data_IF_409713220188
#
_entry.id   IF_409713220188
#
_cell.length_a   1.000
_cell.length_b   1.000
_cell.length_c   1.000
_cell.angle_alpha   90.00
_cell.angle_beta   90.00
_cell.angle_gamma   90.00
#
_symmetry.space_group_name_H-M   'P 1'
#
loop_
_entity.id
_entity.type
_entity.pdbx_description
1 polymer ?
#
# COMPACT_ATOMS: atom_id res chain seq x y z
N UNK A 1 -33.95 -49.38 54.44
CA UNK A 1 -34.50 -49.36 52.98
C UNK A 1 -34.31 -47.63 52.54
N UNK A 2 -33.68 -47.49 51.20
CA UNK A 2 -33.80 -46.24 50.67
C UNK A 2 -34.42 -45.07 50.90
N UNK A 3 -34.76 -43.65 51.27
CA UNK A 3 -35.50 -42.97 50.79
C UNK A 3 -34.69 -41.56 50.34
N UNK A 4 -34.56 -41.35 48.44
CA UNK A 4 -33.63 -40.48 48.00
C UNK A 4 -34.63 -39.31 48.84
N UNK A 5 -33.80 -38.27 48.92
CA UNK A 5 -33.90 -36.72 49.14
C UNK A 5 -33.66 -35.97 47.74
N UNK A 6 -34.17 -35.74 47.20
CA UNK A 6 -34.64 -34.86 45.69
C UNK A 6 -34.29 -33.21 46.20
N UNK A 7 -32.44 -33.39 46.23
CA UNK A 7 -32.28 -31.75 45.69
C UNK A 7 -32.55 -30.93 44.39
N UNK A 8 -33.68 -30.09 44.55
CA UNK A 8 -33.91 -29.38 43.19
C UNK A 8 -32.89 -28.16 43.32
N UNK A 9 -31.99 -28.77 42.30
CA UNK A 9 -30.86 -27.22 42.35
C UNK A 9 -31.50 -25.86 41.42
N UNK A 10 -32.48 -24.97 41.88
CA UNK A 10 -32.26 -24.11 40.99
C UNK A 10 -30.62 -23.44 40.59
N UNK A 11 -30.82 -23.59 39.24
CA UNK A 11 -29.52 -22.70 38.41
C UNK A 11 -30.24 -21.44 38.15
N UNK A 12 -29.95 -20.26 39.11
CA UNK A 12 -30.15 -18.93 38.19
C UNK A 12 -29.20 -18.58 37.03
N UNK A 13 -29.52 -17.66 36.54
CA UNK A 13 -29.27 -17.60 35.17
C UNK A 13 -27.89 -16.12 35.65
N UNK A 14 -26.83 -16.51 35.13
CA UNK A 14 -25.93 -15.59 34.85
C UNK A 14 -25.34 -15.59 33.97
N UNK A 15 -25.80 -14.58 33.26
CA UNK A 15 -25.31 -14.20 31.37
C UNK A 15 -24.30 -12.72 31.83
N UNK A 16 -22.88 -13.66 31.62
CA UNK A 16 -22.36 -12.55 31.52
C UNK A 16 -21.75 -12.58 29.69
N UNK A 17 -21.99 -12.13 28.82
CA UNK A 17 -21.82 -12.02 27.82
C UNK A 17 -20.12 -11.62 27.35
N UNK A 18 -19.02 -12.72 27.44
CA UNK A 18 -17.85 -12.11 26.86
C UNK A 18 -17.59 -12.05 25.77
N UNK A 19 -17.79 -11.43 25.56
CA UNK A 19 -17.14 -10.00 24.63
C UNK A 19 -15.66 -10.25 25.07
N UNK A 20 -14.86 -11.04 24.78
CA UNK A 20 -13.25 -11.25 24.94
C UNK A 20 -12.96 -10.49 24.02
N UNK A 21 -12.54 -9.19 24.11
CA UNK A 21 -11.67 -8.38 23.25
C UNK A 21 -10.31 -9.39 23.67
N UNK A 22 -9.82 -9.50 22.42
CA UNK A 22 -8.43 -10.30 22.36
C UNK A 22 -7.63 -9.26 22.91
N UNK A 23 -6.92 -10.23 23.91
CA UNK A 23 -5.88 -10.16 25.01
C UNK A 23 -4.37 -8.94 24.54
N UNK A 24 -4.08 -8.90 22.95
CA UNK A 24 -2.92 -8.96 22.29
C UNK A 24 -3.46 -8.65 20.79
N UNK A 25 -3.79 -7.21 20.30
CA UNK A 25 -3.79 -7.27 19.10
C UNK A 25 -2.53 -7.71 18.11
N UNK A 26 -2.44 -8.15 17.64
CA UNK A 26 -0.91 -8.28 16.38
C UNK A 26 0.16 -7.59 15.81
N UNK A 27 -0.97 -5.95 16.20
CA UNK A 27 -0.28 -4.47 16.19
C UNK A 27 -0.39 -3.64 17.23
N UNK A 28 0.75 -2.72 17.55
CA UNK A 28 1.22 -2.00 16.27
C UNK A 28 2.29 -2.85 15.14
N UNK A 29 2.32 -2.19 13.99
CA UNK A 29 3.48 -2.61 13.37
C UNK A 29 4.55 -2.23 13.54
N UNK A 30 5.95 -2.03 14.18
CA UNK A 30 7.02 -1.41 14.52
C UNK A 30 7.50 -0.55 13.71
N UNK A 31 7.63 0.64 14.48
CA UNK A 31 8.41 1.47 13.30
C UNK A 31 9.76 1.49 13.26
N UNK A 32 10.84 2.29 12.65
CA UNK A 32 11.69 2.45 12.00
C UNK A 32 12.31 3.62 12.05
N UNK A 33 13.63 4.24 11.55
CA UNK A 33 14.40 5.06 11.75
C UNK A 33 13.54 6.43 10.59
N UNK A 34 13.22 7.67 11.56
CA UNK A 34 12.27 8.83 10.97
C UNK A 34 12.91 9.65 9.89
N UNK A 35 14.49 9.03 9.49
CA UNK A 35 15.02 10.03 8.17
C UNK A 35 15.78 9.08 7.53
N UNK A 36 16.17 7.65 8.02
CA UNK A 36 16.86 6.76 6.72
C UNK A 36 18.48 7.75 7.04
N UNK A 37 18.69 6.84 5.61
CA UNK A 37 20.19 7.21 5.12
C UNK A 37 20.27 8.69 4.53
N UNK A 38 21.75 9.44 5.16
CA UNK A 38 22.01 10.73 5.09
C UNK A 38 21.99 10.82 3.48
N UNK A 39 21.85 10.01 2.27
CA UNK A 39 22.47 10.29 1.09
C UNK A 39 21.45 8.79 0.28
N UNK A 40 19.98 9.17 0.43
CA UNK A 40 19.61 8.26 -0.04
C UNK A 40 19.70 7.68 -1.50
N UNK A 41 19.98 8.85 -2.35
CA UNK A 41 19.94 9.27 -4.14
C UNK A 41 21.42 8.46 -4.52
N UNK A 42 22.72 8.67 -3.42
CA UNK A 42 24.39 7.90 -3.47
C UNK A 42 24.68 6.91 -3.03
N UNK A 43 23.35 6.04 -3.38
CA UNK A 43 23.75 4.32 -3.89
C UNK A 43 24.23 4.21 -4.74
N UNK A 44 25.50 3.43 -4.50
CA UNK A 44 26.54 2.17 -5.51
C UNK A 44 25.54 1.46 -6.46
N UNK A 45 26.31 0.71 -7.44
CA UNK A 45 25.75 0.04 -8.23
C UNK A 45 25.38 -1.70 -7.73
N UNK A 46 25.47 -1.74 -6.27
CA UNK A 46 24.92 -2.32 -5.48
C UNK A 46 24.72 -2.19 -4.32
N UNK A 47 23.99 -1.52 -3.83
CA UNK A 47 23.31 -0.28 -3.16
C UNK A 47 21.70 -0.12 -3.27
N UNK A 48 20.96 -0.28 -2.46
CA UNK A 48 19.55 0.44 -2.53
C UNK A 48 19.48 1.22 -1.21
N UNK A 49 18.67 2.21 -1.24
CA UNK A 49 19.03 3.40 0.09
C UNK A 49 17.66 3.98 0.30
N UNK A 50 17.17 4.08 1.41
CA UNK A 50 16.08 4.81 1.96
C UNK A 50 16.26 5.42 2.77
N UNK A 51 15.29 6.80 2.87
CA UNK A 51 15.80 8.04 3.21
C UNK A 51 15.06 9.51 2.82
N UNK A 52 15.20 10.17 3.79
CA UNK A 52 14.55 11.85 3.13
C UNK A 52 14.97 12.23 2.38
N UNK A 53 13.76 12.73 1.08
CA UNK A 53 14.50 13.53 0.16
C UNK A 53 14.39 15.30 0.22
N UNK A 54 15.22 15.93 -0.36
CA UNK A 54 16.05 17.07 0.44
C UNK A 54 15.29 17.66 -1.46
N UNK A 55 14.76 18.99 -1.11
CA UNK A 55 14.31 19.81 -2.62
C UNK A 55 15.42 20.22 -3.46
N UNK A 56 16.84 19.70 -3.05
CA UNK A 56 17.38 20.23 -4.31
C UNK A 56 17.79 19.34 -5.09
N UNK A 57 17.33 17.55 -4.56
CA UNK A 57 17.70 16.41 -5.04
C UNK A 57 16.27 16.28 -5.84
N UNK A 58 15.02 17.04 -5.79
CA UNK A 58 13.54 16.96 -6.62
C UNK A 58 13.84 17.72 -8.20
N UNK A 59 13.48 17.27 -9.01
CA UNK A 59 13.61 17.67 -10.83
C UNK A 59 12.48 18.16 -11.08
N UNK A 60 12.65 19.36 -11.84
CA UNK A 60 11.01 19.94 -12.36
C UNK A 60 10.44 19.29 -12.89
N UNK A 61 9.17 18.71 -12.74
CA UNK A 61 8.87 17.80 -13.49
C UNK A 61 7.88 19.35 -14.72
N UNK A 62 7.95 18.96 -16.14
CA UNK A 62 7.63 19.81 -16.90
C UNK A 62 5.66 19.83 -16.43
N UNK A 63 5.12 19.03 -16.24
CA UNK A 63 3.97 19.10 -16.05
C UNK A 63 3.30 19.72 -15.14
N UNK A 64 4.02 20.13 -13.96
CA UNK A 64 4.24 21.02 -12.65
C UNK A 64 2.79 20.06 -12.17
N UNK A 65 2.37 18.59 -12.56
CA UNK A 65 1.32 17.88 -11.68
C UNK A 65 1.61 16.80 -10.54
N UNK A 66 2.94 16.44 -10.56
CA UNK A 66 3.69 15.80 -9.70
C UNK A 66 3.44 16.62 -7.69
N UNK A 67 3.44 15.58 -7.30
CA UNK A 67 2.67 16.06 -5.59
C UNK A 67 4.40 15.68 -5.15
N UNK A 68 5.16 15.51 -5.09
CA UNK A 68 6.49 14.99 -4.38
C UNK A 68 6.98 16.21 -3.86
N UNK A 69 7.57 15.89 -2.50
CA UNK A 69 8.23 17.67 -1.36
C UNK A 69 9.49 17.04 -1.21
N UNK A 70 9.91 18.45 -0.78
CA UNK A 70 11.42 18.18 0.15
C UNK A 70 10.61 17.32 1.67
N UNK A 71 11.52 16.42 2.12
CA UNK A 71 11.10 15.71 3.26
C UNK A 71 10.40 14.65 3.25
N UNK A 72 9.59 14.22 1.78
CA UNK A 72 9.12 12.95 1.67
C UNK A 72 10.28 11.22 1.76
N UNK A 73 10.46 10.40 1.77
CA UNK A 73 10.47 9.43 1.59
C UNK A 73 11.30 8.89 0.26
N UNK A 74 12.35 8.31 0.01
CA UNK A 74 12.75 8.52 -1.04
C UNK A 74 13.58 6.39 -0.95
N UNK A 75 13.11 5.52 -2.03
CA UNK A 75 13.79 4.19 -2.00
C UNK A 75 14.73 4.57 -3.51
N UNK A 76 16.42 4.38 -2.95
CA UNK A 76 16.39 4.37 -4.56
C UNK A 76 17.96 3.64 -4.40
N UNK A 77 18.32 2.88 -5.55
CA UNK A 77 19.59 2.53 -6.29
C UNK A 77 20.12 3.08 -7.11
N UNK A 78 20.83 2.55 -8.19
CA UNK A 78 21.67 3.51 -9.13
C UNK A 78 21.01 3.39 -10.60
N UNK A 79 19.21 2.95 -10.69
CA UNK A 79 18.74 2.78 -11.72
C UNK A 79 17.38 3.30 -11.20
N UNK A 80 17.04 3.37 -10.24
CA UNK A 80 15.49 3.82 -10.05
C UNK A 80 15.21 4.43 -8.49
N UNK A 81 14.56 5.30 -8.85
CA UNK A 81 13.79 6.09 -7.66
C UNK A 81 12.47 5.62 -7.62
N UNK A 82 12.03 5.44 -5.59
CA UNK A 82 10.67 5.63 -5.42
C UNK A 82 10.33 6.98 -4.56
N UNK A 83 9.58 7.76 -5.07
CA UNK A 83 9.44 9.07 -3.93
C UNK A 83 7.97 8.51 -3.07
N UNK A 84 7.81 8.66 -2.05
CA UNK A 84 6.80 8.34 -0.87
C UNK A 84 6.22 9.29 0.36
N UNK A 85 5.01 9.55 0.11
CA UNK A 85 4.83 10.98 1.15
C UNK A 85 4.84 10.78 2.11
N UNK A 86 5.55 11.59 3.06
CA UNK A 86 5.21 11.61 4.27
C UNK A 86 3.71 11.37 5.28
N UNK A 87 3.99 11.03 6.47
CA UNK A 87 2.28 11.28 7.31
C UNK A 87 1.76 12.49 6.71
N UNK A 88 0.42 12.89 6.46
CA UNK A 88 0.09 14.05 6.46
C UNK A 88 -1.29 14.12 5.40
N UNK A 89 -2.00 15.06 5.13
CA UNK A 89 -3.00 15.43 4.11
C UNK A 89 -2.04 15.21 2.82
N UNK A 90 -2.66 14.64 1.59
CA UNK A 90 -2.40 14.60 0.46
C UNK A 90 -2.88 15.21 -0.43
N UNK A 91 -2.63 15.89 -1.29
CA UNK A 91 -3.23 16.40 -2.47
C UNK A 91 -3.45 15.21 -3.82
N UNK A 92 -4.08 13.89 -3.61
CA UNK A 92 -4.00 13.07 -4.22
C UNK A 92 -5.61 12.80 -3.95
N UNK A 93 -6.44 11.59 -5.06
CA UNK A 93 -7.87 11.30 -4.44
C UNK A 93 -7.64 10.51 -3.16
N UNK A 94 -6.69 9.92 -2.73
CA UNK A 94 -6.71 9.12 -1.59
C UNK A 94 -6.33 10.12 -0.41
N UNK A 95 -6.87 10.57 0.69
CA UNK A 95 -6.51 11.75 1.10
C UNK A 95 -4.93 11.65 2.56
N UNK A 96 -4.41 10.69 2.46
CA UNK A 96 -3.55 10.54 3.33
C UNK A 96 -2.00 10.06 3.23
N UNK A 97 -1.18 10.75 3.76
CA UNK A 97 0.19 9.74 3.00
C UNK A 97 0.63 8.89 3.33
N UNK A 98 1.95 8.30 3.10
CA UNK A 98 2.47 7.29 2.56
C UNK A 98 2.07 6.41 1.35
N UNK A 99 2.04 6.85 0.72
CA UNK A 99 1.76 6.63 -0.88
C UNK A 99 2.61 6.92 -2.20
N UNK A 100 3.00 5.99 -2.93
CA UNK A 100 4.05 6.69 -3.72
C UNK A 100 3.36 7.84 -4.84
N UNK A 101 4.22 9.04 -4.55
CA UNK A 101 4.25 9.95 -5.24
C UNK A 101 4.44 10.56 -6.23
N UNK A 102 5.67 9.66 -6.44
CA UNK A 102 6.61 10.01 -7.84
C UNK A 102 7.90 8.59 -8.23
N UNK A 103 7.95 8.72 -9.18
CA UNK A 103 8.62 7.84 -10.13
C UNK A 103 9.79 8.36 -10.45
N UNK A 104 10.95 7.83 -10.94
CA UNK A 104 12.08 8.25 -11.78
C UNK A 104 13.30 7.53 -12.32
N UNK A 105 13.83 7.48 -12.62
CA UNK A 105 14.90 6.99 -12.98
C UNK A 105 16.34 7.31 -12.73
N UNK A 106 17.22 6.94 -11.77
CA UNK A 106 18.46 7.17 -11.70
C UNK A 106 19.78 7.28 -12.22
N UNK A 107 20.48 8.55 -12.45
CA UNK A 107 21.48 8.44 -13.02
C UNK A 107 22.34 9.64 -12.02
N UNK A 108 23.83 8.82 -11.80
CA UNK A 108 25.32 9.48 -11.11
C UNK A 108 24.58 10.45 -9.92
N UNK A 109 23.69 9.56 -9.17
CA UNK A 109 22.76 9.58 -7.89
C UNK A 109 21.65 11.07 -8.01
N UNK A 110 21.25 11.46 -9.35
CA UNK A 110 20.20 12.13 -9.68
C UNK A 110 19.23 11.87 -10.53
N UNK A 111 17.73 12.32 -9.69
CA UNK A 111 16.68 11.68 -10.33
C UNK A 111 16.49 12.41 -12.13
N UNK A 112 16.03 11.62 -12.42
CA UNK A 112 16.09 11.67 -14.35
C UNK A 112 14.76 11.27 -15.00
N UNK A 113 14.35 12.35 -15.74
CA UNK A 113 13.31 11.40 -16.38
C UNK A 113 12.02 11.62 -15.41
N UNK A 114 11.81 12.26 -14.73
CA UNK A 114 10.88 12.01 -13.65
C UNK A 114 9.26 11.99 -14.44
N UNK A 115 8.70 10.74 -14.22
CA UNK A 115 7.34 10.24 -14.48
C UNK A 115 6.14 11.15 -13.78
N UNK A 116 5.51 11.63 -15.04
CA UNK A 116 4.19 12.66 -14.58
C UNK A 116 3.33 11.73 -13.59
N UNK A 117 3.58 10.83 -12.34
CA UNK A 117 2.92 10.19 -11.31
C UNK A 117 1.33 10.34 -11.50
N UNK A 118 1.15 9.77 -11.89
CA UNK A 118 -0.26 9.58 -11.38
C UNK A 118 -0.38 9.41 -9.55
N UNK A 119 -1.02 8.27 -9.67
CA UNK A 119 -1.75 7.80 -7.84
C UNK A 119 -2.56 6.40 -9.06
N UNK A 120 -1.70 5.55 -7.68
CA UNK A 120 -2.03 4.17 -7.49
C UNK A 120 -2.96 3.47 -6.06
N UNK A 121 -3.35 2.59 -5.75
CA UNK A 121 -4.67 2.16 -4.79
C UNK A 121 -4.15 0.55 -4.85
N UNK A 122 -3.89 -0.07 -3.88
CA UNK A 122 -4.44 -1.09 -3.34
C UNK A 122 -5.70 -1.21 -1.97
N UNK A 123 -6.76 -1.18 -2.41
CA UNK A 123 -7.86 -1.59 -1.33
C UNK A 123 -7.96 -2.43 -1.08
N UNK A 124 -8.10 -2.53 0.11
CA UNK A 124 -8.83 -3.94 1.20
C UNK A 124 -10.37 -3.65 1.10
N UNK A 125 -11.46 -4.14 0.07
CA UNK A 125 -12.61 -3.75 -0.18
C UNK A 125 -12.73 -2.52 -0.79
N UNK A 126 -12.62 -1.60 0.52
CA UNK A 126 -12.82 0.28 -0.14
C UNK A 126 -11.92 1.15 0.56
N UNK A 127 -11.41 -0.07 1.69
CA UNK A 127 -10.02 0.90 2.90
C UNK A 127 -9.09 0.44 1.97
N UNK A 128 -8.17 1.44 2.51
CA UNK A 128 -6.83 1.91 2.41
C UNK A 128 -6.02 2.12 4.06
N UNK A 129 -4.66 2.28 4.06
CA UNK A 129 -3.93 2.23 5.13
C UNK A 129 -4.11 3.91 5.58
N UNK A 130 -4.95 4.49 6.55
CA UNK A 130 -4.60 5.82 7.36
C UNK A 130 -3.46 6.25 7.96
N UNK A 131 -2.41 6.12 7.21
CA UNK A 131 -0.95 6.03 8.10
C UNK A 131 -0.84 7.24 9.05
N UNK A 132 -0.61 6.80 10.07
CA UNK A 132 -0.38 7.45 11.02
C UNK A 132 1.35 7.91 11.45
N UNK A 133 1.99 6.72 11.01
CA UNK A 133 3.54 6.99 10.50
C UNK A 133 4.66 6.76 9.49
N UNK A 134 5.05 7.02 8.71
CA UNK A 134 6.19 6.55 7.68
C UNK A 134 7.67 6.64 8.20
N UNK A 135 8.14 5.20 8.36
CA UNK A 135 9.39 5.44 8.34
C UNK A 135 10.53 4.22 8.03
N UNK A 136 11.65 4.54 7.97
CA UNK A 136 12.61 3.69 7.18
C UNK A 136 13.37 2.22 8.57
N UNK A 137 12.04 1.16 7.63
CA UNK A 137 12.70 -0.14 8.78
C UNK A 137 13.98 -0.61 8.41
N UNK A 138 15.09 -0.24 7.04
CA UNK A 138 15.91 -0.32 6.79
C UNK A 138 16.37 0.32 5.53
N UNK A 139 17.62 0.86 6.05
CA UNK A 139 18.03 2.35 5.48
C UNK A 139 19.17 1.58 4.00
N UNK A 140 19.63 0.71 4.20
CA UNK A 140 20.32 -0.54 3.56
C UNK A 140 21.82 -0.18 3.12
N UNK A 141 22.48 0.55 4.50
CA UNK A 141 23.35 0.60 4.81
C UNK A 141 24.54 -1.07 5.19
N UNK A 142 23.37 -1.56 5.44
CA UNK A 142 24.11 -2.87 5.69
C UNK A 142 24.34 -4.10 4.49
N UNK A 143 24.28 -3.48 2.80
CA UNK A 143 23.85 -3.76 1.52
C UNK A 143 22.71 -4.40 1.59
N UNK A 144 21.89 -4.55 2.56
CA UNK A 144 20.05 -5.24 1.91
C UNK A 144 19.83 -4.49 1.45
N UNK A 145 18.23 -4.76 1.05
CA UNK A 145 17.29 -4.29 0.96
C UNK A 145 17.11 -2.86 1.72
N UNK A 146 16.79 -1.51 1.04
CA UNK A 146 16.38 -0.46 1.63
C UNK A 146 14.55 -0.38 1.72
N UNK A 147 13.74 -0.31 3.16
CA UNK A 147 12.78 -0.77 3.63
C UNK A 147 11.76 0.97 3.69
N UNK A 148 10.87 0.97 3.55
CA UNK A 148 10.10 2.10 3.51
C UNK A 148 9.01 1.58 4.32
N UNK A 149 8.51 1.87 5.73
CA UNK A 149 7.00 1.76 6.12
C UNK A 149 6.44 2.90 6.22
N UNK A 150 4.58 2.85 5.74
CA UNK A 150 3.41 3.17 6.04
C UNK A 150 2.81 2.88 6.53
N UNK A 151 2.11 2.76 8.10
CA UNK A 151 1.24 2.41 8.92
C UNK A 151 0.31 2.86 9.80
N UNK A 152 -0.73 2.38 10.33
CA UNK A 152 -1.93 2.88 10.57
C UNK A 152 -2.96 1.98 10.57
N UNK A 153 -3.98 2.39 10.78
CA UNK A 153 -5.73 1.60 10.34
C UNK A 153 -6.39 1.44 9.30
N UNK A 154 -6.51 0.56 8.61
CA UNK A 154 -7.58 0.52 7.81
C UNK A 154 -8.47 1.53 7.93
N UNK A 155 -9.01 2.37 6.57
CA UNK A 155 -9.91 3.71 6.56
C UNK A 155 -10.67 3.38 5.27
N UNK A 156 -11.99 3.59 5.00
CA UNK A 156 -12.27 3.81 3.98
C UNK A 156 -12.01 5.07 3.07
N UNK A 157 -11.32 5.03 1.82
CA UNK A 157 -11.50 5.95 1.01
C UNK A 157 -12.85 7.25 0.84
N UNK A 158 -12.43 8.23 0.79
CA UNK A 158 -13.59 9.02 1.21
C UNK A 158 -14.34 9.18 -0.95
N UNK A 159 -13.29 8.92 -1.73
CA UNK A 159 -13.16 9.00 -3.05
C UNK A 159 -14.23 7.70 -3.36
N UNK A 160 -13.74 6.49 -2.99
CA UNK A 160 -14.20 5.14 -3.17
C UNK A 160 -15.48 4.82 -2.47
N UNK A 161 -16.01 5.34 -0.96
CA UNK A 161 -17.32 5.84 -0.75
C UNK A 161 -18.03 5.61 -1.62
N UNK A 162 -18.66 7.05 -2.56
CA UNK A 162 -19.44 6.70 -3.18
C UNK A 162 -19.96 5.65 -4.72
N UNK A 163 -18.71 4.97 -4.78
CA UNK A 163 -18.48 4.19 -6.07
C UNK A 163 -18.83 2.88 -5.20
N UNK A 164 -18.02 2.20 -4.23
CA UNK A 164 -18.07 1.26 -3.60
C UNK A 164 -19.21 0.84 -2.38
N UNK A 165 -19.06 1.95 -1.67
CA UNK A 165 -19.95 1.66 -0.28
C UNK A 165 -21.32 1.03 -0.12
N UNK A 166 -22.16 0.66 -1.48
CA UNK A 166 -22.99 -0.43 -1.31
C UNK A 166 -22.38 -1.67 -2.11
N UNK A 167 -21.19 -1.95 -2.37
CA UNK A 167 -20.54 -3.53 -2.20
C UNK A 167 -19.95 -4.01 -1.16
N UNK A 168 -18.76 -3.04 -0.66
CA UNK A 168 -18.43 -3.42 0.77
C UNK A 168 -18.62 -2.59 1.85
N UNK A 169 -19.73 -3.62 2.67
CA UNK A 169 -20.33 -2.65 4.17
C UNK A 169 -19.47 -2.34 5.29
N UNK A 170 -18.21 -3.13 5.14
CA UNK A 170 -17.40 -3.40 6.54
C UNK A 170 -16.08 -2.03 6.48
N UNK A 171 -16.34 -1.32 7.37
CA UNK A 171 -15.21 -0.47 6.60
C UNK A 171 -13.57 -0.92 7.39
N UNK A 172 -13.78 -1.94 8.02
CA UNK A 172 -12.31 -2.51 8.43
C UNK A 172 -11.65 -1.70 9.61
N UNK A 173 -12.41 -0.61 10.46
CA UNK A 173 -11.54 0.32 10.87
C UNK A 173 -10.84 -0.22 12.20
N UNK A 174 -11.03 -2.06 12.50
CA UNK A 174 -10.49 -2.17 13.98
C UNK A 174 -9.20 -2.89 13.27
N UNK A 175 -8.75 -2.64 12.00
CA UNK A 175 -7.80 -3.70 11.22
C UNK A 175 -6.90 -2.86 11.23
N UNK A 176 -5.69 -3.15 12.41
CA UNK A 176 -4.06 -2.31 12.24
C UNK A 176 -3.18 -2.98 10.69
N UNK A 177 -3.07 -1.90 9.81
CA UNK A 177 -2.24 -2.12 8.49
C UNK A 177 -1.22 -1.22 8.41
N UNK A 178 -0.27 -2.36 7.31
CA UNK A 178 1.33 -1.73 7.11
C UNK A 178 1.52 -1.95 5.54
N UNK A 179 1.92 -0.84 4.88
CA UNK A 179 2.67 -0.69 3.50
C UNK A 179 4.01 -0.95 3.41
N UNK A 180 5.02 -1.99 3.48
CA UNK A 180 6.18 -1.97 3.06
C UNK A 180 6.64 -2.07 1.64
N UNK A 181 7.59 -0.59 1.66
CA UNK A 181 7.90 -0.57 0.25
C UNK A 181 9.47 -1.05 0.18
N UNK A 182 9.93 -2.11 -0.24
CA UNK A 182 10.97 -2.96 -0.30
C UNK A 182 11.68 -2.85 -2.02
N UNK A 183 12.97 -2.02 -1.72
CA UNK A 183 13.66 -2.01 -2.55
C UNK A 183 15.00 -2.47 -2.57
N UNK A 184 15.17 -3.80 -3.32
CA UNK A 184 16.78 -4.63 -3.80
C UNK A 184 17.99 -3.85 -4.20
N UNK A 185 18.76 -4.13 -3.34
CA UNK A 185 20.01 -3.97 -4.41
C UNK A 185 20.53 -4.03 -5.61
N UNK A 186 20.19 -3.20 -7.03
CA UNK A 186 20.11 -3.69 -8.51
C UNK A 186 19.09 -4.14 -8.70
N UNK A 187 18.08 -4.32 -8.52
CA UNK A 187 16.29 -4.44 -8.72
C UNK A 187 15.41 -2.93 -9.37
N UNK A 188 15.07 -3.41 -10.68
CA UNK A 188 14.20 -2.50 -11.50
C UNK A 188 12.81 -2.19 -10.85
N UNK A 189 12.58 -2.96 -9.84
CA UNK A 189 11.10 -2.80 -8.73
C UNK A 189 11.09 -2.54 -7.49
N UNK A 190 10.09 -2.39 -7.06
CA UNK A 190 9.93 -1.79 -6.05
C UNK A 190 9.13 -3.04 -4.96
N UNK A 191 8.99 -3.99 -4.62
CA UNK A 191 8.08 -5.03 -3.61
C UNK A 191 7.25 -3.64 -3.10
N UNK A 192 6.12 -3.85 -3.13
CA UNK A 192 4.67 -3.67 -2.40
C UNK A 192 4.53 -5.07 -1.47
N UNK A 193 4.39 -4.47 -0.05
CA UNK A 193 3.84 -5.74 0.94
C UNK A 193 2.83 -4.97 1.81
N UNK A 194 1.63 -5.54 1.64
CA UNK A 194 0.34 -4.97 2.40
C UNK A 194 0.64 -6.06 3.80
N UNK A 195 0.12 -5.97 4.96
CA UNK A 195 0.54 -6.43 5.98
C UNK A 195 -0.92 -5.95 7.16
N UNK A 196 -1.76 -6.81 7.81
CA UNK A 196 -2.77 -6.71 8.30
C UNK A 196 -2.73 -7.17 9.61
N UNK A 197 -2.86 -6.95 10.32
CA UNK A 197 -3.03 -7.13 11.72
C UNK A 197 -4.75 -7.16 12.56
N UNK A 198 -5.42 -7.94 12.63
CA UNK A 198 -6.57 -8.30 12.80
C UNK A 198 -6.95 -7.97 14.52
N UNK A 199 -7.61 -7.20 15.07
CA UNK A 199 -8.26 -7.08 16.37
C UNK A 199 -9.51 -8.53 16.40
N UNK A 200 -9.76 -9.04 15.74
CA UNK A 200 -10.87 -9.72 15.52
C UNK A 200 -10.85 -11.30 15.96
N UNK A 201 -11.44 -12.08 16.72
CA UNK A 201 -11.38 -13.00 17.35
C UNK A 201 -11.72 -14.27 16.71
N UNK A 202 -11.99 -13.72 15.06
CA UNK A 202 -12.48 -15.33 14.10
C UNK A 202 -11.68 -14.55 12.97
N UNK A 203 -10.87 -15.61 11.99
CA UNK A 203 -10.06 -15.21 10.62
C UNK A 203 -11.81 -14.75 9.62
N UNK A 204 -11.25 -13.47 9.40
CA UNK A 204 -12.59 -12.70 8.18
C UNK A 204 -11.70 -12.73 6.98
N UNK A 205 -12.97 -13.36 5.89
CA UNK A 205 -12.64 -13.19 4.20
C UNK A 205 -12.54 -11.87 3.98
N UNK A 206 -11.59 -11.41 3.44
CA UNK A 206 -12.07 -10.40 2.33
C UNK A 206 -11.72 -11.00 0.79
N UNK A 207 -13.23 -10.52 0.52
CA UNK A 207 -13.44 -11.36 -0.88
C UNK A 207 -12.90 -10.73 -2.27
N UNK A 208 -12.23 -9.72 -2.01
CA UNK A 208 -11.08 -9.31 -3.22
C UNK A 208 -10.49 -7.90 -2.92
N UNK A 209 -9.29 -7.49 -3.37
CA UNK A 209 -8.42 -6.52 -3.58
C UNK A 209 -8.98 -5.54 -4.62
N UNK A 210 -9.04 -4.50 -4.60
CA UNK A 210 -9.16 -3.83 -5.79
C UNK A 210 -7.69 -2.91 -5.64
N UNK A 211 -6.93 -3.12 -7.30
CA UNK A 211 -5.90 -2.32 -7.92
C UNK A 211 -6.51 -1.45 -8.78
N UNK A 212 -5.59 -0.30 -8.13
CA UNK A 212 -6.84 1.06 -9.01
C UNK A 212 -5.30 2.02 -9.21
N UNK A 213 -5.60 2.87 -10.47
CA UNK A 213 -4.51 3.27 -11.17
C UNK A 213 -5.86 5.17 -11.38
N UNK A 214 -5.13 5.85 -11.35
CA UNK A 214 -6.01 7.59 -11.48
C UNK A 214 -5.10 8.33 -12.48
N UNK A 215 -5.36 9.09 -13.06
CA UNK A 215 -4.38 10.11 -14.24
C UNK A 215 -3.87 9.46 -15.32
N UNK A 216 -4.53 8.05 -15.81
CA UNK A 216 -3.99 7.06 -16.69
C UNK A 216 -4.41 7.97 -18.29
N UNK A 217 -4.96 9.04 -18.32
CA UNK A 217 -4.60 9.73 -19.50
C UNK A 217 -3.71 10.68 -19.60
N UNK A 218 -2.48 10.64 -18.56
CA UNK A 218 -1.51 11.38 -18.53
C UNK A 218 -0.39 10.31 -19.35
N UNK A 219 -0.42 9.13 -18.60
CA UNK A 219 0.33 7.82 -18.60
C UNK A 219 -0.50 6.64 -19.03
N UNK A 220 -0.54 6.44 -20.58
CA UNK A 220 -1.39 5.87 -21.17
C UNK A 220 -1.44 4.46 -20.76
N UNK A 221 -2.27 3.51 -20.42
CA UNK A 221 -2.02 1.98 -20.14
C UNK A 221 -1.94 1.54 -21.32
N UNK A 222 -0.65 0.34 -21.23
CA UNK A 222 -0.13 -0.26 -22.24
C UNK A 222 -0.58 -1.92 -21.73
N UNK A 223 -0.93 -2.71 -22.23
CA UNK A 223 -1.33 -4.50 -22.09
C UNK A 223 -0.51 -5.13 -22.83
N UNK A 224 0.42 -6.42 -22.55
CA UNK A 224 0.72 -6.89 -23.30
C UNK A 224 -0.63 -7.82 -24.51
N UNK A 225 -0.03 -8.02 -25.95
CA UNK A 225 -1.37 -8.57 -26.22
C UNK A 225 -2.59 -8.16 -26.61
N UNK A 226 -3.03 -6.68 -26.10
CA UNK A 226 -4.04 -5.87 -26.20
C UNK A 226 -3.29 -4.44 -26.91
N UNK A 227 -2.20 -4.12 -26.48
CA UNK A 227 -2.15 -2.85 -26.95
C UNK A 227 -2.41 -1.24 -25.79
N UNK A 228 -2.61 -0.71 -26.34
CA UNK A 228 -3.32 0.57 -25.62
C UNK A 228 -4.51 1.13 -25.29
N UNK A 229 -5.01 -0.17 -23.95
CA UNK A 229 -6.30 -0.52 -23.73
C UNK A 229 -6.53 -0.26 -22.56
N UNK A 230 -7.99 0.55 -21.95
CA UNK A 230 -8.21 0.80 -20.33
C UNK A 230 -8.63 -0.80 -19.68
N UNK A 231 -9.26 -1.75 -20.91
CA UNK A 231 -9.92 -3.03 -19.67
C UNK A 231 -8.64 -3.99 -19.83
N UNK A 232 -8.19 -3.74 -18.53
CA UNK A 232 -7.16 -3.83 -18.19
C UNK A 232 -7.65 -5.46 -17.37
N UNK A 233 -8.56 -6.07 -17.28
CA UNK A 233 -8.80 -7.64 -16.70
C UNK A 233 -8.32 -8.59 -17.65
N UNK A 234 -7.79 -9.75 -16.74
CA UNK A 234 -7.09 -10.51 -17.41
C UNK A 234 -5.55 -10.16 -18.21
N UNK A 235 -4.71 -8.65 -17.56
CA UNK A 235 -3.73 -8.58 -18.03
C UNK A 235 -3.12 -9.12 -16.94
N UNK A 236 -1.34 -9.71 -17.28
CA UNK A 236 -0.50 -10.55 -16.63
C UNK A 236 0.20 -8.89 -15.53
N UNK A 237 0.38 -7.88 -16.01
CA UNK A 237 0.63 -6.38 -16.09
C UNK A 237 -0.23 -5.58 -16.87
N UNK A 238 0.48 -4.28 -16.10
CA UNK A 238 0.17 -3.01 -17.41
C UNK A 238 1.29 -2.38 -16.66
N UNK A 239 1.56 -1.39 -18.36
CA UNK A 239 2.45 -0.54 -18.05
C UNK A 239 1.85 0.95 -17.95
N UNK A 240 2.31 1.87 -17.66
CA UNK A 240 2.00 3.14 -17.50
C UNK A 240 3.03 3.83 -18.60
N UNK A 241 2.76 4.34 -19.88
CA UNK A 241 3.65 5.11 -20.73
C UNK A 241 3.57 6.31 -20.69
N UNK A 242 5.18 6.87 -20.91
CA UNK A 242 5.38 7.97 -21.27
C UNK A 242 6.57 7.85 -21.78
N UNK A 243 5.94 8.61 -23.52
CA UNK A 243 7.25 8.63 -24.21
C UNK A 243 8.31 9.95 -24.20
N UNK A 244 8.46 10.56 -22.92
CA UNK A 244 9.19 11.62 -22.60
C UNK A 244 9.81 11.91 -21.76
N UNK A 245 9.28 10.63 -20.33
CA UNK A 245 10.14 10.35 -19.34
C UNK A 245 10.24 8.93 -18.65
N UNK A 246 10.13 8.84 -17.98
CA UNK A 246 10.33 7.24 -17.43
C UNK A 246 8.76 6.52 -17.28
N UNK A 247 8.88 5.54 -17.56
CA UNK A 247 7.68 4.47 -18.14
C UNK A 247 7.85 3.30 -16.83
N UNK A 248 6.83 2.87 -16.14
CA UNK A 248 6.48 2.08 -15.20
C UNK A 248 5.64 1.00 -15.52
N UNK A 249 5.61 -0.08 -14.57
CA UNK A 249 4.52 -1.03 -14.86
C UNK A 249 4.57 -1.82 -13.69
N UNK A 250 3.14 -1.66 -13.63
CA UNK A 250 2.60 -3.27 -11.97
C UNK A 250 2.08 -4.39 -12.62
N UNK A 251 3.06 -4.96 -11.43
CA UNK A 251 2.40 -6.42 -11.60
C UNK A 251 2.02 -6.87 -10.24
N UNK A 252 0.76 -7.64 -10.61
CA UNK A 252 0.06 -8.01 -9.17
C UNK A 252 1.03 -8.88 -8.37
N UNK A 253 0.91 -9.25 -7.21
CA UNK A 253 2.05 -10.04 -6.22
C UNK A 253 1.90 -11.50 -6.55
N UNK A 254 0.71 -11.33 -6.53
CA UNK A 254 0.62 -13.35 -6.47
C UNK A 254 0.68 -13.81 -7.96
N UNK A 255 1.36 -12.88 -9.03
CA UNK A 255 1.97 -13.36 -10.56
C UNK A 255 0.50 -13.97 -11.09
N UNK A 256 -0.60 -13.42 -11.05
CA UNK A 256 -1.92 -13.94 -11.71
C UNK A 256 -2.08 -12.89 -12.41
N UNK A 257 -3.14 -12.96 -13.34
CA UNK A 257 -3.60 -11.99 -14.24
C UNK A 257 -4.82 -11.08 -13.29
N UNK A 258 -4.77 -9.68 -13.84
CA UNK A 258 -5.76 -9.24 -12.87
C UNK A 258 -6.82 -9.96 -13.48
N UNK A 259 -7.69 -9.56 -12.19
CA UNK A 259 -9.41 -10.04 -12.65
C UNK A 259 -10.19 -9.14 -13.46
N UNK A 260 -11.65 -9.04 -13.08
CA UNK A 260 -12.47 -8.11 -13.73
C UNK A 260 -11.82 -6.72 -13.68
N UNK A 261 -12.33 -5.69 -14.29
CA UNK A 261 -12.01 -4.62 -14.46
C UNK A 261 -13.01 -3.34 -14.61
N UNK A 262 -12.95 -2.09 -14.24
CA UNK A 262 -13.65 -1.54 -14.21
C UNK A 262 -12.91 -0.14 -14.72
N UNK A 263 -13.30 0.86 -15.59
CA UNK A 263 -12.65 1.96 -16.42
C UNK A 263 -13.85 3.35 -16.47
N UNK A 264 -13.20 4.13 -15.63
CA UNK A 264 -14.19 5.11 -15.89
C UNK A 264 -13.75 6.71 -15.72
N UNK A 265 -14.07 7.19 -16.13
CA UNK A 265 -13.36 8.86 -16.58
C UNK A 265 -12.06 9.06 -15.62
N UNK A 266 -10.78 8.04 -16.13
CA UNK A 266 -9.64 8.70 -16.31
C UNK A 266 -9.23 7.57 -14.49
N UNK A 267 -10.59 6.96 -14.11
CA UNK A 267 -10.01 5.94 -13.17
C UNK A 267 -9.84 4.65 -14.46
N UNK A 268 -8.79 3.84 -13.35
CA UNK A 268 -8.94 2.43 -14.28
C UNK A 268 -8.81 1.59 -13.24
N UNK A 269 -9.49 0.43 -12.82
CA UNK A 269 -9.02 -0.37 -11.91
C UNK A 269 -9.00 -2.22 -12.22
N UNK A 270 -8.56 -3.42 -11.28
CA UNK A 270 -9.14 -4.00 -11.29
C UNK A 270 -8.86 -4.89 -9.94
N UNK A 271 -9.80 -6.17 -9.85
CA UNK A 271 -9.79 -6.51 -8.33
C UNK A 271 -8.92 -7.87 -8.66
N UNK A 272 -8.35 -8.59 -7.39
CA UNK A 272 -7.33 -9.27 -7.66
C UNK A 272 -8.43 -11.11 -6.57
N UNK A 273 -8.14 -12.13 -6.23
CA UNK A 273 -8.56 -12.67 -5.49
C UNK A 273 -8.52 -11.82 -4.18
N UNK A 274 -9.30 -12.75 -3.10
CA UNK A 274 -9.29 -12.16 -1.80
C UNK A 274 -8.64 -12.40 -1.14
N UNK A 275 -8.64 -12.92 0.25
CA UNK A 275 -7.81 -13.45 1.07
C UNK A 275 -8.37 -13.25 2.43
N UNK A 276 -7.90 -14.41 3.51
CA UNK A 276 -8.59 -14.51 4.75
C UNK A 276 -6.93 -14.37 5.35
N UNK A 277 -7.96 -12.96 6.31
CA UNK A 277 -7.34 -12.39 7.53
C UNK A 277 -7.30 -12.92 9.04
N UNK A 278 -6.07 -13.42 9.15
CA UNK A 278 -6.16 -14.47 10.57
C UNK A 278 -6.91 -13.72 11.70
N UNK A 279 -7.31 -14.14 12.57
CA UNK A 279 -7.95 -14.06 13.92
C UNK A 279 -6.44 -13.47 14.66
N UNK A 280 -6.90 -12.48 15.62
CA UNK A 280 -6.01 -12.18 17.00
C UNK A 280 -5.51 -13.49 17.37
N UNK A 281 -3.65 -13.56 17.74
CA UNK A 281 -3.00 -14.64 18.21
C UNK A 281 -3.99 -14.20 19.74
N UNK A 282 -3.98 -15.82 20.42
CA UNK A 282 -4.65 -15.83 21.77
C UNK A 282 -2.95 -16.42 22.98
#
# INVERSE_FOLDING_TARGET
MRKLILCAVLVACGGDDDNAACPTAQGPFAEGDLDGHAEPLGSGPSEARAGRIAAADLPVVPSGLVTWKAGDFVLANDKVALVIEDVGDSDLYDPWGGRPVGLARVVDGALVEPNNFGEFFILTGRSTVLSDSVTVLADGSDGGPAIVRARGKLHPVPFFEAILGAVFDDPWLDIDAAIDYELAPGAEHVDIRYRFASARDEVTALGSALHAFMFTARTPIYQPGRGFNDAIGGAPFIALVDDRATSWAYIPGDGEALGSSISVSGFVGAFSEGFDMPACDT
#
